data_IF_536589093894
#
_entry.id   IF_536589093894
#
_cell.length_a   1.000
_cell.length_b   1.000
_cell.length_c   1.000
_cell.angle_alpha   90.00
_cell.angle_beta   90.00
_cell.angle_gamma   90.00
#
_symmetry.space_group_name_H-M   'P 1'
#
loop_
_entity.id
_entity.type
_entity.pdbx_description
1 polymer ?
#
# COMPACT_ATOMS: atom_id res chain seq x y z
N UNK A 1 -17.04 -18.50 -13.47
CA UNK A 1 -17.83 -17.65 -14.35
C UNK A 1 -19.29 -17.23 -13.18
N UNK A 2 -19.05 -15.84 -13.13
CA UNK A 2 -20.39 -15.63 -12.16
C UNK A 2 -21.43 -14.84 -12.91
N UNK A 3 -22.72 -14.52 -12.90
CA UNK A 3 -23.29 -13.91 -14.07
C UNK A 3 -24.45 -13.09 -12.80
N UNK A 4 -24.70 -12.08 -12.38
CA UNK A 4 -25.45 -10.86 -12.09
C UNK A 4 -26.39 -10.95 -13.12
N UNK A 5 -27.53 -10.31 -12.57
CA UNK A 5 -28.58 -9.51 -13.21
C UNK A 5 -29.27 -8.56 -13.17
N UNK A 6 -29.19 -7.73 -13.77
CA UNK A 6 -29.50 -6.30 -13.75
C UNK A 6 -30.50 -6.15 -15.13
N UNK A 7 -31.65 -5.85 -14.53
CA UNK A 7 -32.84 -5.34 -16.15
C UNK A 7 -32.63 -6.20 -17.37
N UNK A 8 -32.52 -7.99 -17.30
CA UNK A 8 -31.94 -8.42 -18.28
C UNK A 8 -31.26 -8.31 -18.76
N UNK A 9 -29.62 -7.83 -18.57
CA UNK A 9 -28.46 -7.65 -18.85
C UNK A 9 -27.43 -8.15 -18.09
N UNK A 10 -26.63 -9.48 -18.23
CA UNK A 10 -25.55 -10.31 -17.26
C UNK A 10 -24.29 -9.17 -17.48
N UNK A 11 -23.78 -8.46 -16.01
CA UNK A 11 -22.52 -8.26 -16.24
C UNK A 11 -21.12 -9.74 -15.58
N UNK A 12 -20.71 -9.78 -16.90
CA UNK A 12 -19.79 -10.73 -17.29
C UNK A 12 -18.53 -10.11 -16.22
N UNK A 13 -18.20 -10.61 -15.39
CA UNK A 13 -17.03 -10.51 -14.63
C UNK A 13 -15.82 -12.17 -14.69
N UNK A 14 -14.85 -11.43 -14.84
CA UNK A 14 -13.93 -13.00 -15.45
C UNK A 14 -12.27 -12.28 -15.12
N UNK A 15 -11.82 -13.51 -13.95
CA UNK A 15 -10.48 -13.04 -13.62
C UNK A 15 -9.73 -13.91 -14.37
N UNK A 16 -8.41 -13.63 -15.70
CA UNK A 16 -7.50 -14.09 -15.69
C UNK A 16 -5.90 -13.70 -15.56
N UNK A 17 -5.22 -14.68 -15.57
CA UNK A 17 -3.96 -14.99 -14.95
C UNK A 17 -2.78 -14.98 -16.37
N UNK A 18 -3.24 -14.23 -17.05
CA UNK A 18 -2.60 -13.76 -18.14
C UNK A 18 -1.64 -12.20 -17.87
N UNK A 19 -0.45 -12.38 -18.25
CA UNK A 19 0.81 -11.24 -18.01
C UNK A 19 0.73 -10.47 -19.34
N UNK A 20 -0.64 -9.67 -19.48
CA UNK A 20 -0.65 -8.35 -20.49
C UNK A 20 0.24 -6.98 -20.18
N UNK A 21 0.75 -6.67 -18.82
CA UNK A 21 1.67 -5.22 -19.36
C UNK A 21 2.73 -6.04 -18.54
N UNK A 22 4.29 -5.11 -19.01
CA UNK A 22 5.47 -5.47 -18.78
C UNK A 22 6.24 -4.69 -17.46
N UNK A 23 5.91 -3.80 -17.00
CA UNK A 23 5.82 -2.99 -16.03
C UNK A 23 4.59 -1.78 -15.64
N UNK A 24 4.22 -2.10 -14.48
CA UNK A 24 3.63 -0.78 -13.84
C UNK A 24 4.09 -0.52 -12.86
N UNK A 25 4.20 1.13 -13.12
CA UNK A 25 4.58 2.06 -12.34
C UNK A 25 3.95 3.01 -11.52
N UNK A 26 3.25 3.00 -11.92
CA UNK A 26 1.40 4.30 -11.32
C UNK A 26 0.42 3.30 -11.28
N UNK A 27 -0.49 3.54 -10.51
CA UNK A 27 -1.69 3.07 -10.21
C UNK A 27 -2.39 4.51 -10.87
N UNK A 28 -3.05 3.99 -12.50
CA UNK A 28 -3.89 4.74 -13.18
C UNK A 28 -5.44 4.28 -14.02
N UNK A 29 -6.24 5.05 -13.73
CA UNK A 29 -7.34 4.20 -14.72
C UNK A 29 -7.35 5.56 -15.86
N UNK A 30 -7.83 5.01 -16.93
CA UNK A 30 -8.04 5.90 -17.96
C UNK A 30 -9.37 5.65 -18.70
N UNK A 31 -10.45 6.02 -19.17
CA UNK A 31 -11.54 6.11 -20.06
C UNK A 31 -11.01 6.66 -21.51
N UNK A 32 -11.45 5.80 -22.56
CA UNK A 32 -11.87 6.23 -23.88
C UNK A 32 -13.14 5.81 -23.93
N UNK A 33 -14.55 6.53 -24.84
CA UNK A 33 -15.80 6.52 -24.75
C UNK A 33 -16.21 5.90 -24.07
N UNK A 34 -16.78 4.58 -23.65
CA UNK A 34 -17.84 4.01 -22.35
C UNK A 34 -16.49 2.90 -22.00
N UNK A 35 -15.73 2.62 -22.79
CA UNK A 35 -14.73 1.87 -21.93
C UNK A 35 -13.68 2.04 -20.99
N UNK A 36 -13.19 1.19 -19.67
CA UNK A 36 -12.12 2.23 -18.73
C UNK A 36 -11.12 1.06 -18.55
N UNK A 37 -10.02 1.26 -18.65
CA UNK A 37 -8.96 0.51 -18.60
C UNK A 37 -7.96 1.18 -17.56
N UNK A 38 -7.63 0.25 -16.65
CA UNK A 38 -6.55 0.74 -15.56
C UNK A 38 -5.85 0.03 -15.12
N UNK A 39 -4.86 -0.02 -15.17
CA UNK A 39 -3.30 -0.17 -14.38
C UNK A 39 -2.61 -0.26 -12.66
N UNK A 40 -2.33 -1.12 -12.18
CA UNK A 40 -2.08 -1.13 -10.41
C UNK A 40 -0.81 -1.85 -10.43
N UNK A 41 -0.52 -1.16 -9.11
CA UNK A 41 0.86 -2.04 -8.65
C UNK A 41 0.22 -1.77 -7.13
N UNK A 42 0.45 -3.29 -6.35
CA UNK A 42 0.36 -2.91 -5.35
C UNK A 42 1.91 -3.65 -3.94
N UNK A 43 1.87 -2.65 -3.03
CA UNK A 43 2.95 -2.78 -2.17
C UNK A 43 3.13 -4.56 -1.43
N UNK A 44 3.99 -5.04 -1.92
CA UNK A 44 4.08 -6.32 -0.79
C UNK A 44 3.90 -6.42 0.59
N UNK A 45 3.27 -7.13 1.65
CA UNK A 45 2.75 -7.33 2.76
C UNK A 45 3.63 -8.15 3.50
N UNK A 46 4.36 -9.00 2.55
CA UNK A 46 5.51 -9.88 3.44
C UNK A 46 6.90 -9.19 2.68
N UNK A 47 8.03 -10.34 3.19
CA UNK A 47 9.34 -9.91 3.27
C UNK A 47 9.69 -9.73 1.52
N UNK A 48 9.20 -10.65 0.84
CA UNK A 48 9.45 -10.34 -0.31
C UNK A 48 8.81 -9.29 -1.26
N UNK A 49 10.28 -8.41 -1.92
CA UNK A 49 10.59 -7.32 -2.24
C UNK A 49 9.91 -7.02 -3.50
N UNK A 50 8.69 -7.68 -4.30
CA UNK A 50 8.11 -7.75 -5.31
C UNK A 50 6.66 -6.94 -4.89
N UNK A 51 6.61 -5.44 -5.66
CA UNK A 51 5.64 -5.22 -6.28
C UNK A 51 4.34 -6.25 -6.75
N UNK A 52 3.35 -6.18 -6.70
CA UNK A 52 2.41 -6.84 -7.16
C UNK A 52 1.64 -6.34 -8.17
N UNK A 53 1.12 -6.83 -9.30
CA UNK A 53 0.90 -6.25 -10.69
C UNK A 53 -0.49 -6.41 -11.01
N UNK A 54 -1.67 -5.94 -11.33
CA UNK A 54 -2.47 -6.27 -12.27
C UNK A 54 -3.20 -4.97 -12.89
N UNK A 55 -3.89 -4.87 -14.16
CA UNK A 55 -5.04 -5.05 -14.83
C UNK A 55 -6.19 -4.62 -14.95
N UNK A 56 -6.80 -3.77 -15.19
CA UNK A 56 -8.46 -4.00 -15.36
C UNK A 56 -9.31 -3.73 -16.31
N UNK A 57 -10.28 -3.94 -17.20
CA UNK A 57 -10.75 -3.51 -18.72
C UNK A 57 -12.28 -3.67 -18.42
N UNK A 58 -12.90 -2.91 -17.97
CA UNK A 58 -14.55 -2.36 -17.55
C UNK A 58 -14.80 -1.54 -18.60
N UNK A 59 -16.51 -2.47 -19.11
CA UNK A 59 -17.52 -1.63 -20.11
C UNK A 59 -18.99 -2.13 -19.71
N UNK A 60 -19.60 -1.33 -20.29
CA UNK A 60 -20.85 -1.41 -19.62
C UNK A 60 -21.72 -3.53 -19.12
N UNK A 61 -21.02 -4.12 -19.81
CA UNK A 61 -21.11 -5.69 -20.04
C UNK A 61 -20.03 -6.10 -18.99
N UNK A 62 -18.84 -6.19 -19.58
CA UNK A 62 -18.13 -6.96 -19.27
C UNK A 62 -17.03 -6.52 -17.88
N UNK A 63 -16.57 -7.20 -17.08
CA UNK A 63 -15.90 -6.50 -16.40
C UNK A 63 -14.53 -7.91 -16.16
N UNK A 64 -13.01 -7.33 -16.73
CA UNK A 64 -11.91 -8.11 -16.77
C UNK A 64 -10.56 -7.70 -16.24
N UNK A 65 -10.28 -8.57 -14.89
CA UNK A 65 -9.25 -8.11 -14.30
C UNK A 65 -8.44 -9.23 -14.93
N UNK A 66 -7.16 -9.12 -15.19
CA UNK A 66 -6.13 -9.57 -15.36
C UNK A 66 -5.32 -9.65 -14.12
N UNK A 67 -5.03 -10.41 -13.19
CA UNK A 67 -4.14 -10.74 -12.47
C UNK A 67 -3.52 -12.00 -12.09
N UNK A 68 -2.01 -11.88 -12.68
CA UNK A 68 -1.07 -12.61 -12.90
C UNK A 68 -0.17 -13.17 -11.52
N UNK A 69 -0.62 -12.33 -10.70
CA UNK A 69 0.05 -12.74 -9.25
C UNK A 69 -1.03 -13.34 -8.32
N UNK A 70 -2.14 -13.91 -8.55
CA UNK A 70 -3.19 -14.22 -7.76
C UNK A 70 -3.42 -12.92 -6.71
N UNK A 71 -3.68 -11.92 -6.67
CA UNK A 71 -3.60 -10.86 -5.80
C UNK A 71 -5.46 -11.00 -4.92
N UNK A 72 -6.07 -11.42 -5.95
CA UNK A 72 -7.53 -11.54 -6.10
C UNK A 72 -7.74 -12.76 -5.35
N UNK A 73 -7.52 -13.16 -3.56
CA UNK A 73 -8.43 -14.28 -3.28
C UNK A 73 -9.94 -14.46 -3.31
N UNK A 74 -10.45 -13.45 -3.12
CA UNK A 74 -11.98 -13.16 -2.82
C UNK A 74 -12.59 -12.81 -4.11
N UNK A 75 -13.72 -12.91 -4.25
CA UNK A 75 -14.67 -13.27 -5.09
C UNK A 75 -15.06 -11.29 -5.70
N UNK A 76 -14.59 -10.98 -6.86
CA UNK A 76 -14.95 -9.62 -7.08
C UNK A 76 -16.52 -9.95 -7.64
N UNK A 77 -17.47 -9.04 -7.28
CA UNK A 77 -18.81 -8.82 -7.44
C UNK A 77 -19.71 -7.50 -7.27
N UNK A 78 -20.38 -7.21 -8.29
CA UNK A 78 -20.91 -6.21 -8.33
C UNK A 78 -22.03 -6.61 -9.40
N UNK A 79 -23.45 -5.50 -9.84
CA UNK A 79 -24.34 -5.65 -10.48
C UNK A 79 -24.12 -4.46 -11.89
N UNK A 80 -23.51 -3.83 -11.21
CA UNK A 80 -23.34 -2.20 -12.35
C UNK A 80 -21.17 -2.06 -12.19
N UNK A 81 -20.86 -1.24 -13.23
CA UNK A 81 -19.41 -1.21 -13.18
C UNK A 81 -18.96 -0.53 -12.47
N UNK A 82 -19.27 0.45 -11.67
CA UNK A 82 -19.34 1.12 -10.62
C UNK A 82 -19.13 0.11 -9.20
N UNK A 83 -20.13 -0.29 -8.68
CA UNK A 83 -20.00 -1.39 -7.90
C UNK A 83 -18.60 -2.32 -7.73
N UNK A 84 -19.18 -3.41 -9.50
CA UNK A 84 -17.48 -4.03 -9.45
C UNK A 84 -16.39 -3.62 -8.92
N UNK A 85 -15.55 -2.17 -9.86
CA UNK A 85 -14.77 -1.31 -9.12
C UNK A 85 -14.53 -0.87 -7.76
N UNK A 86 -15.59 -1.02 -7.06
CA UNK A 86 -16.00 -0.28 -5.85
C UNK A 86 -15.19 -1.50 -4.97
N UNK A 87 -15.99 -2.81 -5.57
CA UNK A 87 -15.49 -4.24 -4.67
C UNK A 87 -14.49 -4.53 -4.62
N UNK A 88 -13.67 -4.31 -5.97
CA UNK A 88 -12.36 -4.96 -6.61
C UNK A 88 -11.73 -3.81 -5.14
N UNK A 89 -11.87 -2.55 -5.12
CA UNK A 89 -10.82 -1.53 -4.14
C UNK A 89 -10.99 -1.67 -3.04
N UNK A 90 -12.00 -2.12 -2.55
CA UNK A 90 -12.39 -2.68 -1.39
C UNK A 90 -11.56 -3.65 -1.11
N UNK A 91 -11.37 -4.65 -1.68
CA UNK A 91 -10.91 -5.80 -1.70
C UNK A 91 -9.38 -5.97 -1.32
N UNK A 92 -8.97 -4.87 -1.85
CA UNK A 92 -7.65 -4.58 -2.18
C UNK A 92 -6.77 -3.78 -0.83
N UNK A 93 -7.33 -3.11 -0.46
CA UNK A 93 -7.38 -2.32 1.09
C UNK A 93 -8.18 -2.79 2.51
N UNK A 94 -9.06 -3.89 2.60
CA UNK A 94 -9.08 -3.94 3.54
C UNK A 94 -8.34 -4.81 5.25
N UNK A 95 -7.30 -5.44 4.35
CA UNK A 95 -6.21 -5.35 5.69
C UNK A 95 -5.34 -4.90 5.42
N UNK A 96 -4.98 -3.41 4.77
CA UNK A 96 -4.05 -2.55 5.06
C UNK A 96 -4.15 -1.94 6.98
N UNK A 97 -5.21 -1.69 7.07
CA UNK A 97 -5.26 -0.87 8.36
C UNK A 97 -4.19 -2.06 9.63
N UNK A 98 -5.03 -3.13 9.71
CA UNK A 98 -4.28 -4.23 10.56
C UNK A 98 -2.43 -4.53 9.82
N UNK A 99 -2.16 -4.56 8.72
CA UNK A 99 -1.12 -4.38 8.79
C UNK A 99 -0.10 -2.99 8.77
N UNK A 100 -0.22 -1.94 8.80
CA UNK A 100 -0.20 -0.48 8.72
C UNK A 100 0.05 -1.06 10.98
N UNK A 101 -0.56 -1.46 11.52
CA UNK A 101 -0.54 -1.79 12.56
C UNK A 101 0.55 -2.83 13.27
N UNK A 102 0.47 -3.93 12.50
CA UNK A 102 1.66 -4.43 13.02
C UNK A 102 3.33 -3.99 12.39
N UNK A 103 3.34 -2.88 11.43
CA UNK A 103 4.61 -2.26 11.53
C UNK A 103 4.58 -1.28 12.67
N UNK A 104 3.80 -0.61 13.12
CA UNK A 104 3.63 0.13 14.30
C UNK A 104 4.61 -0.57 15.41
N UNK A 105 3.70 -1.36 15.66
CA UNK A 105 4.19 -2.45 16.87
C UNK A 105 5.48 -2.72 16.63
N UNK A 106 5.85 -2.63 15.57
CA UNK A 106 7.59 -3.22 14.92
C UNK A 106 9.05 -1.86 15.63
N UNK A 107 7.90 -0.84 15.11
CA UNK A 107 8.65 0.70 15.09
C UNK A 107 8.89 0.74 16.73
N UNK A 108 7.92 -0.09 17.62
CA UNK A 108 7.47 0.69 18.92
C UNK A 108 8.90 -0.54 19.55
N UNK A 109 9.05 -2.21 19.31
CA UNK A 109 10.10 -2.80 19.55
C UNK A 109 11.46 -2.52 19.43
N UNK A 110 11.26 -1.84 18.04
CA UNK A 110 12.99 -1.33 17.76
C UNK A 110 13.32 -0.15 18.70
N UNK A 111 12.59 0.84 19.34
CA UNK A 111 12.18 1.62 20.15
C UNK A 111 12.71 1.23 21.64
N UNK A 112 12.56 0.21 22.12
CA UNK A 112 12.24 0.16 23.60
C UNK A 112 14.15 -0.91 23.32
N UNK A 113 13.64 -1.99 22.26
CA UNK A 113 15.37 -2.30 22.00
C UNK A 113 16.47 -1.10 21.98
N UNK A 114 16.25 -0.22 21.64
CA UNK A 114 16.96 1.03 21.51
C UNK A 114 17.40 1.60 22.82
N UNK A 115 16.19 2.23 23.62
CA UNK A 115 16.05 2.83 25.28
C UNK A 115 16.85 1.60 26.25
N UNK A 116 16.80 0.29 25.54
CA UNK A 116 17.69 -0.79 26.54
C UNK A 116 19.07 -1.33 26.34
N UNK A 117 19.38 -0.35 25.12
CA UNK A 117 20.28 -0.71 24.53
C UNK A 117 20.73 -2.03 24.08
N UNK A 118 19.61 -3.04 24.34
CA UNK A 118 20.02 -4.02 23.75
C UNK A 118 19.55 -4.57 22.60
N UNK A 119 20.31 -5.25 21.69
CA UNK A 119 20.57 -5.42 20.25
C UNK A 119 21.19 -5.01 19.26
N UNK A 120 21.50 -5.40 17.99
CA UNK A 120 22.18 -4.95 17.38
C UNK A 120 21.43 -4.66 15.72
N UNK A 121 22.02 -4.37 15.02
CA UNK A 121 21.30 -4.02 13.47
C UNK A 121 19.70 -3.22 13.54
N UNK A 122 20.41 -2.22 14.45
CA UNK A 122 18.88 -1.09 14.46
C UNK A 122 18.45 -0.51 13.16
N UNK A 123 20.08 -0.40 12.75
CA UNK A 123 19.86 0.54 11.35
C UNK A 123 19.08 0.13 10.49
N UNK A 124 19.89 -0.98 10.14
CA UNK A 124 19.29 -1.58 8.79
C UNK A 124 17.69 -2.15 9.05
N UNK A 125 16.97 -2.82 9.91
CA UNK A 125 15.77 -2.68 10.76
C UNK A 125 15.42 -1.64 10.37
N UNK A 126 15.40 -0.47 10.29
CA UNK A 126 14.91 0.87 10.46
C UNK A 126 14.54 1.68 8.94
N UNK A 127 15.92 1.30 8.50
CA UNK A 127 15.99 1.50 6.76
C UNK A 127 15.08 0.62 5.94
N UNK A 128 14.59 -1.15 6.19
CA UNK A 128 13.94 -1.66 5.44
C UNK A 128 12.52 -1.59 6.35
N UNK A 129 11.86 -1.14 7.34
CA UNK A 129 10.63 -0.26 7.47
C UNK A 129 10.23 0.91 6.66
N UNK A 130 11.35 1.86 7.26
CA UNK A 130 11.04 3.13 6.24
C UNK A 130 10.78 2.86 4.22
N UNK A 131 11.12 2.05 4.39
CA UNK A 131 11.26 1.30 2.54
C UNK A 131 10.00 0.72 2.31
N UNK A 132 9.56 0.03 3.65
CA UNK A 132 8.16 -0.32 3.62
C UNK A 132 7.11 0.35 3.44
N UNK A 133 7.12 1.90 4.41
CA UNK A 133 6.24 2.69 4.73
C UNK A 133 6.13 3.39 3.49
N UNK A 134 7.32 3.96 3.00
CA UNK A 134 7.01 4.77 1.92
C UNK A 134 6.18 4.35 0.39
N UNK A 135 6.36 2.36 0.68
CA UNK A 135 6.04 1.97 -0.74
C UNK A 135 4.54 2.39 -0.51
N UNK A 136 3.73 1.77 0.67
CA UNK A 136 2.58 1.76 0.62
C UNK A 136 1.78 3.38 0.92
N UNK A 137 2.55 4.67 1.70
CA UNK A 137 2.41 6.38 1.13
C UNK A 137 2.07 6.57 -0.27
N UNK A 138 3.66 5.84 -1.32
CA UNK A 138 3.07 6.29 -2.88
C UNK A 138 2.06 5.38 -3.43
N UNK A 139 1.91 4.45 -2.84
CA UNK A 139 0.81 3.65 -3.26
C UNK A 139 -0.48 4.43 -2.72
N UNK A 140 -1.00 4.77 -1.03
CA UNK A 140 -2.65 5.43 -1.44
C UNK A 140 -2.19 6.86 -1.47
N UNK A 141 -1.31 7.66 -1.85
CA UNK A 141 -1.32 8.52 -2.66
C UNK A 141 -2.10 8.67 -4.23
N UNK A 142 -1.35 7.94 -5.02
CA UNK A 142 -1.94 6.99 -6.37
C UNK A 142 -3.51 6.43 -5.79
N UNK A 143 -3.91 5.67 -5.49
CA UNK A 143 -5.23 4.98 -5.05
C UNK A 143 -6.22 6.22 -4.67
N UNK A 144 -5.34 7.02 -4.16
CA UNK A 144 -6.24 8.50 -3.60
C UNK A 144 -6.74 9.22 -5.19
N UNK A 145 -5.67 9.71 -5.48
CA UNK A 145 -6.10 10.00 -7.09
C UNK A 145 -7.03 9.03 -8.37
N UNK A 146 -7.02 7.95 -8.81
CA UNK A 146 -7.64 7.16 -8.72
C UNK A 146 -8.98 6.86 -8.31
N UNK A 147 -9.14 7.21 -7.06
CA UNK A 147 -10.55 6.60 -6.37
C UNK A 147 -11.55 8.59 -7.03
N UNK A 148 -11.08 9.08 -6.66
CA UNK A 148 -11.30 11.14 -7.71
C UNK A 148 -11.86 10.95 -8.68
N UNK A 149 -10.87 10.13 -9.93
CA UNK A 149 -11.45 10.51 -10.95
C UNK A 149 -12.08 9.15 -11.23
N UNK A 150 -12.45 8.14 -10.81
CA UNK A 150 -13.72 7.09 -10.75
C UNK A 150 -14.86 7.60 -10.19
N UNK A 151 -14.80 8.76 -8.73
CA UNK A 151 -15.77 9.27 -8.94
C UNK A 151 -16.33 10.50 -9.64
N UNK A 152 -15.58 11.17 -10.12
CA UNK A 152 -15.70 12.21 -11.22
C UNK A 152 -16.44 11.44 -12.30
N UNK A 153 -15.80 10.33 -12.92
CA UNK A 153 -16.31 9.32 -13.79
C UNK A 153 -18.04 9.22 -13.86
N UNK A 154 -17.76 7.97 -12.65
CA UNK A 154 -19.42 7.35 -12.32
C UNK A 154 -20.40 8.23 -11.45
N UNK A 155 -20.17 9.57 -10.95
CA UNK A 155 -20.66 10.29 -10.29
C UNK A 155 -21.53 9.89 -8.39
N UNK A 156 -20.49 8.76 -8.23
CA UNK A 156 -21.42 7.94 -7.28
C UNK A 156 -20.77 8.36 -6.22
N UNK A 157 -21.52 8.77 -5.14
CA UNK A 157 -20.97 9.02 -3.58
C UNK A 157 -20.42 8.14 -3.11
N UNK A 158 -20.57 6.75 -2.85
CA UNK A 158 -19.97 5.44 -2.86
C UNK A 158 -18.18 5.66 -2.47
N UNK A 159 -17.78 6.49 -3.28
CA UNK A 159 -16.20 6.44 -4.24
C UNK A 159 -15.83 7.38 -2.55
N UNK A 160 -16.51 8.37 -1.87
CA UNK A 160 -16.20 9.22 -1.56
C UNK A 160 -15.66 8.40 -0.34
N UNK A 161 -16.83 7.47 0.33
CA UNK A 161 -16.65 6.51 1.79
C UNK A 161 -15.30 6.03 1.34
N UNK A 162 -14.69 5.21 0.23
CA UNK A 162 -13.52 4.42 -0.08
C UNK A 162 -12.35 5.86 -0.10
N UNK A 163 -12.58 6.99 -0.63
CA UNK A 163 -11.87 8.09 -0.67
C UNK A 163 -11.08 8.74 0.92
N UNK A 164 -12.00 8.47 1.63
CA UNK A 164 -11.81 8.39 3.45
C UNK A 164 -11.05 7.67 3.63
N UNK A 165 -11.29 6.44 3.55
CA UNK A 165 -10.79 5.26 4.28
C UNK A 165 -8.98 5.23 3.66
N UNK A 166 -8.72 6.08 2.24
CA UNK A 166 -7.95 5.60 1.65
C UNK A 166 -6.75 7.14 2.28
N UNK A 167 -7.35 8.06 2.71
CA UNK A 167 -6.84 9.49 3.39
C UNK A 167 -6.29 9.02 4.61
N UNK A 168 -7.50 7.83 5.36
CA UNK A 168 -6.74 7.68 6.58
C UNK A 168 -6.05 6.60 6.60
N UNK A 169 -5.40 5.65 5.92
CA UNK A 169 -4.43 4.76 5.20
C UNK A 169 -3.29 5.84 5.02
N UNK A 170 -3.14 6.94 4.33
CA UNK A 170 -1.70 7.61 3.92
C UNK A 170 -1.83 8.16 5.32
N UNK A 171 -2.71 9.01 5.98
CA UNK A 171 -2.27 9.89 7.29
C UNK A 171 -1.39 8.43 8.12
N UNK A 172 -2.05 7.36 8.10
CA UNK A 172 -0.94 6.60 8.97
C UNK A 172 0.44 6.13 8.56
N UNK A 173 0.61 6.04 7.24
CA UNK A 173 1.56 5.78 6.80
C UNK A 173 2.79 6.97 7.30
N UNK A 174 2.21 8.51 6.91
CA UNK A 174 2.89 9.55 7.51
C UNK A 174 3.33 9.60 8.78
N UNK A 175 2.41 9.39 9.85
CA UNK A 175 2.85 8.97 10.97
C UNK A 175 4.06 7.92 11.35
N UNK A 176 3.90 6.72 10.60
CA UNK A 176 5.19 5.76 10.44
C UNK A 176 6.14 6.17 9.83
N UNK A 177 5.90 6.67 9.31
CA UNK A 177 7.17 7.50 8.16
C UNK A 177 8.04 8.33 9.19
N UNK A 178 7.59 9.36 10.29
CA UNK A 178 8.13 10.42 11.21
C UNK A 178 8.33 9.64 12.17
N UNK A 179 7.76 9.01 12.27
CA UNK A 179 8.11 7.39 13.69
C UNK A 179 10.04 7.00 13.63
N UNK A 180 9.89 6.35 12.18
CA UNK A 180 10.79 5.99 12.01
C UNK A 180 12.13 7.10 11.67
N UNK A 181 12.12 7.85 11.61
CA UNK A 181 12.78 9.28 11.41
C UNK A 181 13.45 9.51 12.70
N UNK A 182 12.63 9.40 13.34
CA UNK A 182 12.76 9.75 15.18
C UNK A 182 13.83 8.34 15.75
N UNK A 183 13.32 7.38 15.11
CA UNK A 183 13.75 6.27 15.52
C UNK A 183 15.35 6.28 15.31
N UNK A 184 15.73 6.74 13.82
CA UNK A 184 16.60 6.57 13.35
C UNK A 184 17.91 7.79 14.07
N UNK A 185 17.31 9.32 14.48
CA UNK A 185 18.12 10.26 15.20
C UNK A 185 18.34 9.88 15.87
N UNK A 186 17.23 8.88 17.15
CA UNK A 186 17.85 8.50 18.50
C UNK A 186 18.65 7.54 18.71
N UNK A 187 19.01 6.30 17.89
CA UNK A 187 19.59 5.69 17.14
C UNK A 187 21.19 6.12 16.56
N UNK A 188 21.27 7.29 16.31
CA UNK A 188 22.29 8.35 15.86
C UNK A 188 23.10 8.93 16.92
N UNK A 189 22.33 9.74 17.74
CA UNK A 189 22.63 10.08 18.66
C UNK A 189 23.27 9.40 20.13
N UNK A 190 22.67 8.13 20.41
CA UNK A 190 22.92 6.93 21.07
C UNK A 190 24.86 6.40 20.47
N UNK A 191 25.11 5.90 18.84
CA UNK A 191 26.44 6.02 18.53
C UNK A 191 27.27 7.30 19.02
N UNK A 192 26.65 8.60 18.46
CA UNK A 192 27.50 9.48 19.19
C UNK A 192 28.41 9.89 20.71
N UNK A 193 27.06 9.50 21.52
CA UNK A 193 27.30 9.31 23.01
C UNK A 193 28.56 8.61 23.27
N UNK A 194 28.15 6.99 22.38
CA UNK A 194 29.17 6.35 22.57
C UNK A 194 30.71 6.37 22.03
N UNK A 195 30.52 7.55 21.15
CA UNK A 195 31.87 7.75 20.34
C UNK A 195 32.48 8.39 20.84
N UNK A 196 31.62 9.58 22.19
CA UNK A 196 32.98 10.63 22.56
C UNK A 196 32.94 9.56 24.05
N UNK A 197 32.46 9.01 24.48
CA UNK A 197 32.80 8.27 25.79
C UNK A 197 34.36 7.80 25.60
N UNK A 198 34.14 7.31 24.41
CA UNK A 198 35.24 6.29 23.86
C UNK A 198 36.52 7.32 23.31
N UNK A 199 36.20 8.28 22.93
CA UNK A 199 37.24 9.32 22.93
C UNK A 199 37.57 10.03 24.28
N UNK A 200 36.96 10.09 25.44
CA UNK A 200 37.20 10.56 26.30
C UNK A 200 37.82 9.93 27.71
N UNK A 201 37.58 8.37 27.31
CA UNK A 201 38.38 7.38 28.03
C UNK A 201 40.04 7.44 27.49
N UNK A 202 40.13 7.56 26.20
CA UNK A 202 41.36 7.32 25.45
C UNK A 202 42.01 8.76 25.92
N UNK A 203 41.23 9.70 25.91
CA UNK A 203 42.19 11.23 26.18
C UNK A 203 43.09 10.77 27.61
N UNK A 204 42.21 10.41 28.73
CA UNK A 204 42.57 10.18 30.05
C UNK A 204 43.52 8.96 29.99
N UNK A 205 43.82 7.79 29.39
CA UNK A 205 44.45 6.74 29.38
C UNK A 205 46.21 7.43 28.67
N UNK A 206 46.07 8.42 27.75
CA UNK A 206 47.24 8.69 26.84
C UNK A 206 47.95 9.93 27.69
N UNK A 207 46.99 10.56 28.93
CA UNK A 207 47.95 11.76 29.54
C UNK A 207 48.36 10.96 31.02
#
# INVERSE_FOLDING_TARGET
>A
MVYSFFKGEIMRIEVINEKRLNHIHYCRVHKENQQLSGSFWVPSKSKSKNKKMFSIELNDRNFLVCDPEHIFKQKISGNKPSECILNLMNILIQEDMEFLQKLEMKLERIEDQLMSHTGSHYESQIFEMRKTISAFDSYYDQMIEVVQNLQEFYNDTHFETLEKRLIRLSNVTDRLAEYSIQLREMHQTQVEMRQNQIMQFLTIVTT
#
